data_IF_072758775401
#
_entry.id   IF_072758775401
#
_cell.length_a   1.000
_cell.length_b   1.000
_cell.length_c   1.000
_cell.angle_alpha   90.00
_cell.angle_beta   90.00
_cell.angle_gamma   90.00
#
_symmetry.space_group_name_H-M   'P 1'
#
loop_
_entity.id
_entity.type
_entity.pdbx_description
1 polymer ?
#
# COMPACT_ATOMS: atom_id res chain seq x y z
N UNK A 1 -33.07 -18.82 2.86
CA UNK A 1 -32.06 -19.89 2.62
C UNK A 1 -31.05 -19.61 2.13
N UNK A 2 -29.40 -19.76 2.33
CA UNK A 2 -28.47 -19.24 2.02
C UNK A 2 -28.18 -18.12 1.79
N UNK A 3 -27.04 -17.47 2.36
CA UNK A 3 -26.10 -16.54 1.91
C UNK A 3 -25.01 -16.93 0.82
N UNK A 4 -24.90 -16.18 -0.14
CA UNK A 4 -23.95 -16.53 -1.40
C UNK A 4 -23.00 -15.16 -1.40
N UNK A 5 -22.27 -14.44 -0.77
CA UNK A 5 -21.89 -13.10 -1.15
C UNK A 5 -20.32 -12.71 -0.65
N UNK A 6 -19.89 -13.59 0.13
CA UNK A 6 -18.58 -13.20 1.62
C UNK A 6 -17.62 -14.31 0.85
N UNK A 7 -16.98 -15.26 -0.23
CA UNK A 7 -16.30 -15.93 -0.40
C UNK A 7 -15.27 -15.55 -1.89
N UNK A 8 -14.76 -14.27 -1.73
CA UNK A 8 -13.91 -13.87 -3.24
C UNK A 8 -12.81 -14.61 -2.42
N UNK A 9 -12.59 -15.29 -1.36
CA UNK A 9 -11.59 -14.97 -0.22
C UNK A 9 -10.85 -16.13 -0.51
N UNK A 10 -9.20 -15.81 -0.45
CA UNK A 10 -8.30 -17.03 -0.42
C UNK A 10 -7.65 -17.57 -1.23
N UNK A 11 -9.02 -18.07 -1.93
CA UNK A 11 -8.49 -19.34 -3.24
C UNK A 11 -8.16 -18.34 -4.38
N UNK A 12 -8.79 -17.13 -4.86
CA UNK A 12 -8.61 -16.36 -5.88
C UNK A 12 -7.13 -15.53 -5.76
N UNK A 13 -6.84 -15.63 -4.33
CA UNK A 13 -5.11 -15.27 -4.27
C UNK A 13 -4.17 -15.79 -4.29
N UNK A 14 -4.34 -17.31 -4.04
CA UNK A 14 -3.71 -18.44 -3.78
C UNK A 14 -3.40 -18.71 -5.53
N UNK A 15 -4.47 -18.07 -6.39
CA UNK A 15 -4.67 -18.58 -8.20
C UNK A 15 -3.86 -17.37 -8.33
N UNK A 16 -3.99 -16.43 -8.01
CA UNK A 16 -3.49 -15.02 -8.84
C UNK A 16 -1.72 -15.22 -8.26
N UNK A 17 -1.57 -15.41 -7.19
CA UNK A 17 0.54 -16.33 -6.81
C UNK A 17 0.78 -17.31 -7.60
N UNK A 18 0.13 -18.26 -7.90
CA UNK A 18 0.48 -19.54 -9.08
C UNK A 18 0.10 -18.70 -10.08
N UNK A 19 -0.31 -17.43 -10.96
CA UNK A 19 0.15 -16.85 -12.14
C UNK A 19 1.31 -16.23 -12.14
N UNK A 20 2.03 -15.73 -12.76
CA UNK A 20 2.94 -14.74 -12.95
C UNK A 20 2.54 -13.51 -13.21
N UNK A 21 1.67 -13.31 -12.69
CA UNK A 21 1.14 -12.04 -12.71
C UNK A 21 1.04 -11.54 -11.31
N UNK A 22 2.23 -10.37 -11.25
CA UNK A 22 2.68 -9.16 -10.11
C UNK A 22 1.14 -9.41 -9.53
N UNK A 23 1.57 -9.70 -7.98
CA UNK A 23 0.03 -9.55 -6.90
C UNK A 23 0.18 -7.92 -6.56
N UNK A 24 -1.16 -7.51 -6.72
CA UNK A 24 -1.76 -6.39 -6.47
C UNK A 24 -3.00 -6.56 -5.49
N UNK A 25 -3.30 -5.82 -4.42
CA UNK A 25 -3.76 -5.56 -3.55
C UNK A 25 -5.46 -5.40 -4.40
N UNK A 26 -6.95 -6.08 -4.10
CA UNK A 26 -7.82 -5.53 -4.60
C UNK A 26 -8.33 -4.21 -4.00
N UNK A 27 -9.19 -3.20 -5.03
CA UNK A 27 -9.62 -2.04 -4.24
C UNK A 27 -10.74 -2.54 -3.35
N UNK A 28 -10.97 -2.23 -1.88
CA UNK A 28 -12.33 -2.59 -1.26
C UNK A 28 -13.20 -1.82 -1.77
N UNK A 29 -14.65 -2.48 -1.95
CA UNK A 29 -15.73 -2.04 -2.32
C UNK A 29 -16.49 -2.41 -1.27
N UNK A 30 -16.31 -2.56 -0.19
CA UNK A 30 -17.06 -2.01 0.96
C UNK A 30 -16.08 -1.54 2.80
N UNK A 31 -16.73 -0.74 3.28
CA UNK A 31 -16.53 -0.42 4.56
C UNK A 31 -15.39 -1.61 5.41
N UNK A 32 -15.95 -3.12 5.47
CA UNK A 32 -16.03 -4.16 5.91
C UNK A 32 -15.03 -4.78 5.26
N UNK A 33 -14.65 -4.48 3.93
CA UNK A 33 -13.47 -5.04 3.35
C UNK A 33 -12.58 -4.67 3.27
N UNK A 34 -11.99 -3.41 3.75
CA UNK A 34 -11.14 -2.69 4.66
C UNK A 34 -10.42 -3.16 5.54
N UNK A 35 -10.92 -4.08 6.37
CA UNK A 35 -10.74 -4.47 8.00
C UNK A 35 -10.56 -3.52 8.66
N UNK A 36 -10.69 -2.21 8.62
CA UNK A 36 -10.50 -1.41 9.30
C UNK A 36 -11.58 -0.40 10.11
N UNK A 37 -11.35 -0.57 11.63
CA UNK A 37 -12.58 -0.03 12.46
C UNK A 37 -13.22 1.56 12.01
N UNK A 38 -14.46 1.42 11.75
CA UNK A 38 -15.02 2.38 11.31
C UNK A 38 -15.01 4.05 12.44
N UNK A 39 -14.60 3.54 13.19
CA UNK A 39 -14.29 4.88 13.98
C UNK A 39 -12.61 5.49 13.53
N UNK A 40 -11.83 4.52 13.23
CA UNK A 40 -10.61 4.99 12.66
C UNK A 40 -10.38 5.83 11.26
N UNK A 41 -11.47 5.45 10.44
CA UNK A 41 -11.55 6.33 8.60
C UNK A 41 -11.91 7.66 9.58
N UNK A 42 -13.11 7.72 10.75
CA UNK A 42 -14.16 8.51 11.31
C UNK A 42 -12.94 10.03 11.47
N UNK A 43 -11.76 9.18 12.37
CA UNK A 43 -10.51 10.22 13.09
C UNK A 43 -9.73 9.89 12.24
N UNK A 44 -9.35 9.62 10.92
CA UNK A 44 -8.49 10.36 9.92
C UNK A 44 -9.10 11.15 9.19
N UNK A 45 -9.92 11.08 8.77
CA UNK A 45 -11.19 12.39 8.01
C UNK A 45 -11.41 13.52 8.76
N UNK A 46 -12.00 13.28 9.56
CA UNK A 46 -11.97 14.61 11.23
C UNK A 46 -10.09 14.99 11.60
N UNK A 47 -9.39 13.99 11.57
CA UNK A 47 -8.05 14.96 11.78
C UNK A 47 -7.92 15.64 10.25
N UNK A 48 -7.90 15.19 9.64
CA UNK A 48 -7.49 16.06 7.93
C UNK A 48 -8.26 17.16 8.08
N UNK A 49 -9.69 17.16 8.31
CA UNK A 49 -10.23 18.59 8.23
C UNK A 49 -9.61 19.47 9.61
N UNK A 50 -9.33 18.91 10.44
CA UNK A 50 -8.60 19.47 11.11
C UNK A 50 -7.42 20.68 10.75
N UNK A 51 -6.97 19.62 9.88
CA UNK A 51 -5.61 20.28 9.39
C UNK A 51 -5.56 21.03 8.32
N UNK A 52 -6.41 21.08 7.34
CA UNK A 52 -6.81 22.20 6.35
C UNK A 52 -8.29 22.72 6.30
N UNK A 53 -8.63 22.89 6.96
CA UNK A 53 -9.86 23.68 7.70
C UNK A 53 -10.71 22.86 7.00
N UNK A 54 -10.81 23.04 5.42
CA UNK A 54 -12.08 22.15 4.71
C UNK A 54 -11.47 21.76 3.33
N UNK A 55 -12.28 21.01 2.69
CA UNK A 55 -11.70 19.91 1.80
C UNK A 55 -13.25 19.41 1.15
N UNK A 56 -12.60 18.96 -0.11
CA UNK A 56 -14.25 18.33 -0.74
C UNK A 56 -13.72 16.61 -0.38
N UNK A 57 -14.68 15.88 -0.62
CA UNK A 57 -14.95 14.90 0.17
C UNK A 57 -13.60 13.56 -0.78
N UNK A 58 -13.83 13.93 -2.07
CA UNK A 58 -13.08 13.27 -2.76
C UNK A 58 -11.49 13.70 -2.57
N UNK A 59 -11.37 14.58 -2.30
CA UNK A 59 -9.82 15.14 -1.98
C UNK A 59 -9.34 14.46 -0.18
N UNK A 60 -10.29 14.43 0.38
CA UNK A 60 -10.51 13.58 1.53
C UNK A 60 -10.22 11.87 1.09
N UNK A 61 -11.08 11.25 0.63
CA UNK A 61 -11.07 9.90 0.22
C UNK A 61 -9.61 9.40 -0.52
N UNK A 62 -9.24 10.43 -1.43
CA UNK A 62 -7.60 10.38 -2.00
C UNK A 62 -6.51 10.54 -1.28
N UNK A 63 -6.54 11.43 -0.05
CA UNK A 63 -5.60 11.87 1.32
C UNK A 63 -5.50 10.38 1.73
N UNK A 64 -6.27 9.64 2.33
CA UNK A 64 -6.62 8.70 2.87
C UNK A 64 -6.66 6.73 2.35
N UNK A 65 -6.05 7.21 0.95
CA UNK A 65 -6.01 6.65 -0.21
C UNK A 65 -7.44 4.97 -0.17
N UNK A 66 -8.48 5.42 0.41
CA UNK A 66 -9.90 5.17 -0.09
C UNK A 66 -10.71 5.57 -0.75
N UNK A 67 -11.31 3.94 -1.43
CA UNK A 67 -12.20 4.78 -2.64
C UNK A 67 -13.54 5.58 -2.39
N UNK A 68 -13.85 6.83 -2.85
CA UNK A 68 -14.64 8.18 -2.39
C UNK A 68 -15.96 6.87 -2.16
N UNK A 69 -16.88 6.45 -3.12
CA UNK A 69 -18.10 5.27 -2.90
C UNK A 69 -18.19 4.93 -1.89
N UNK A 70 -17.33 4.38 -1.05
CA UNK A 70 -17.71 3.51 0.60
C UNK A 70 -17.27 4.98 1.56
N UNK A 71 -16.46 5.85 1.26
CA UNK A 71 -16.61 6.84 2.16
C UNK A 71 -17.68 7.81 2.72
N UNK A 72 -18.69 8.24 1.34
CA UNK A 72 -19.78 8.56 1.38
C UNK A 72 -21.31 8.29 2.58
N UNK A 73 -20.78 7.20 2.91
CA UNK A 73 -21.41 6.66 3.94
C UNK A 73 -21.26 6.94 4.80
N UNK A 74 -19.78 7.28 5.09
CA UNK A 74 -18.91 8.05 6.40
C UNK A 74 -19.47 9.53 6.57
N UNK A 75 -19.09 9.92 5.58
CA UNK A 75 -19.54 11.58 5.29
C UNK A 75 -21.16 11.94 5.87
N UNK A 76 -21.58 10.67 5.57
CA UNK A 76 -23.37 10.87 5.67
C UNK A 76 -23.66 10.65 7.28
N UNK A 77 -22.87 9.89 7.84
CA UNK A 77 -23.10 9.22 9.12
C UNK A 77 -22.29 10.70 9.89
N UNK A 78 -21.32 10.94 9.89
CA UNK A 78 -20.61 12.37 10.22
C UNK A 78 -21.50 13.76 10.63
N UNK A 79 -22.19 14.08 9.28
CA UNK A 79 -23.29 15.17 9.09
C UNK A 79 -24.39 14.53 9.67
N UNK A 80 -24.93 13.39 10.13
CA UNK A 80 -26.22 13.29 10.80
C UNK A 80 -26.08 13.25 12.25
N UNK A 81 -24.59 13.47 12.76
CA UNK A 81 -24.17 13.33 14.22
C UNK A 81 -23.56 14.91 14.33
N UNK A 82 -23.98 15.60 13.19
CA UNK A 82 -23.03 17.31 13.21
C UNK A 82 -21.77 17.36 13.51
N UNK A 83 -20.83 16.21 12.93
CA UNK A 83 -19.28 16.13 13.13
C UNK A 83 -19.16 16.96 12.15
N UNK A 84 -19.59 16.94 10.91
CA UNK A 84 -18.97 17.97 9.33
C UNK A 84 -20.32 18.97 8.88
N UNK A 85 -20.05 19.49 8.28
CA UNK A 85 -21.10 20.84 7.82
C UNK A 85 -20.54 20.70 6.27
N UNK A 86 -21.46 20.54 5.23
CA UNK A 86 -21.11 21.11 3.86
C UNK A 86 -21.09 22.62 3.72
N UNK A 87 -19.68 23.65 3.70
CA UNK A 87 -19.80 24.69 3.37
C UNK A 87 -19.80 24.77 1.72
N UNK A 88 -19.74 24.16 1.00
CA UNK A 88 -20.57 24.22 -0.72
C UNK A 88 -20.19 23.17 -1.30
N UNK A 89 -20.97 23.25 -2.63
CA UNK A 89 -21.01 22.24 -3.63
C UNK A 89 -19.53 22.55 -4.36
N UNK A 90 -19.20 21.02 -4.29
CA UNK A 90 -18.23 20.52 -5.67
C UNK A 90 -18.71 20.00 -6.99
N UNK A 91 -17.49 19.59 -7.91
CA UNK A 91 -18.39 19.12 -9.08
C UNK A 91 -18.52 17.12 -8.57
N UNK A 92 -18.89 16.80 -9.96
CA UNK A 92 -19.39 15.22 -10.33
C UNK A 92 -20.12 15.06 -8.63
N UNK A 93 -21.05 16.02 -8.22
CA UNK A 93 -21.92 15.38 -6.78
C UNK A 93 -21.33 15.06 -5.34
N UNK A 94 -19.88 15.78 -5.56
CA UNK A 94 -19.27 15.94 -4.27
C UNK A 94 -19.56 17.27 -3.68
N UNK A 95 -19.77 17.65 -2.30
CA UNK A 95 -19.40 18.75 -1.38
C UNK A 95 -18.09 19.01 -0.80
N UNK A 96 -18.24 20.61 -0.45
CA UNK A 96 -16.92 20.71 0.31
C UNK A 96 -17.26 20.41 2.07
N UNK A 97 -16.68 20.09 2.62
CA UNK A 97 -16.64 19.98 3.99
C UNK A 97 -15.73 20.69 4.89
N UNK A 98 -16.26 20.54 5.97
CA UNK A 98 -15.70 21.31 7.25
C UNK A 98 -16.25 20.71 8.96
N UNK A 99 -15.38 20.95 9.45
CA UNK A 99 -15.64 20.38 10.83
C UNK A 99 -16.20 21.67 11.76
N UNK A 100 -17.43 21.26 12.57
CA UNK A 100 -18.23 21.94 13.50
C UNK A 100 -17.54 22.57 14.67
N UNK A 101 -18.03 23.04 15.62
CA UNK A 101 -17.05 23.10 17.06
C UNK A 101 -17.11 22.12 17.65
N UNK A 102 -18.07 20.95 17.48
CA UNK A 102 -17.97 19.59 18.33
C UNK A 102 -17.29 18.63 17.43
N UNK A 103 -16.84 18.93 16.37
CA UNK A 103 -16.28 17.92 15.34
C UNK A 103 -14.68 18.47 15.29
N UNK A 104 -14.65 19.73 15.64
CA UNK A 104 -13.01 20.13 15.84
C UNK A 104 -12.76 19.43 17.25
N UNK A 105 -13.45 19.98 18.21
CA UNK A 105 -12.83 19.54 19.61
C UNK A 105 -12.90 17.71 19.87
N UNK A 106 -13.77 16.99 19.08
CA UNK A 106 -13.27 15.12 18.78
C UNK A 106 -12.19 15.55 17.95
N UNK A 107 -12.06 16.22 17.44
CA UNK A 107 -10.69 15.95 15.87
C UNK A 107 -9.38 16.23 17.13
N UNK A 108 -9.68 17.20 17.68
CA UNK A 108 -8.42 17.83 18.74
C UNK A 108 -7.69 16.64 19.68
N UNK A 109 -9.02 15.67 20.35
CA UNK A 109 -8.98 14.76 21.31
C UNK A 109 -8.09 13.26 20.55
N UNK A 110 -8.77 13.65 19.41
CA UNK A 110 -8.27 12.08 18.34
C UNK A 110 -6.96 12.52 18.12
N UNK A 111 -6.35 13.60 17.99
CA UNK A 111 -5.12 14.17 17.42
C UNK A 111 -4.22 14.10 18.72
N UNK A 112 -4.61 14.32 20.29
CA UNK A 112 -3.62 13.60 21.16
C UNK A 112 -3.54 12.89 21.51
N UNK A 113 -4.42 11.83 21.29
CA UNK A 113 -4.24 10.32 21.22
C UNK A 113 -3.66 9.91 20.31
N UNK A 114 -3.58 10.21 19.01
CA UNK A 114 -2.74 9.82 17.70
C UNK A 114 -2.58 11.01 16.99
N UNK A 115 -1.35 11.17 16.48
CA UNK A 115 -1.24 12.22 15.22
C UNK A 115 -1.22 12.19 14.48
N UNK A 116 -1.28 10.36 13.97
CA UNK A 116 -1.27 9.67 12.49
C UNK A 116 -2.01 10.24 11.67
N UNK A 117 -2.20 11.45 10.67
CA UNK A 117 -3.16 11.78 9.20
C UNK A 117 -2.21 11.16 8.19
N UNK A 118 -2.34 10.09 7.91
CA UNK A 118 -2.02 9.21 6.42
C UNK A 118 -3.10 8.61 6.02
N UNK A 119 -2.48 7.96 4.79
CA UNK A 119 -3.63 6.89 4.51
C UNK A 119 -4.65 5.81 5.29
N UNK A 120 -5.62 5.28 5.29
CA UNK A 120 -5.60 4.43 5.93
C UNK A 120 -4.91 3.01 6.09
N UNK A 121 -4.63 2.88 7.60
CA UNK A 121 -3.71 1.44 7.84
C UNK A 121 -4.34 0.13 7.35
N UNK A 122 -3.57 -0.39 6.35
CA UNK A 122 -3.85 -2.04 6.27
C UNK A 122 -3.73 -3.16 7.73
N UNK A 123 -5.05 -3.90 7.88
CA UNK A 123 -4.58 -5.31 8.62
C UNK A 123 -3.02 -5.72 8.66
N UNK A 124 -2.40 -5.99 9.49
CA UNK A 124 -0.92 -6.75 9.52
C UNK A 124 -1.03 -7.75 8.56
N UNK A 125 -2.31 -8.68 9.03
CA UNK A 125 -1.83 -10.09 8.19
C UNK A 125 -2.14 -10.16 6.48
N UNK A 126 -3.06 -8.86 6.39
CA UNK A 126 -2.96 -8.63 4.52
C UNK A 126 -1.90 -8.41 4.63
N UNK A 127 -1.02 -7.12 4.84
CA UNK A 127 0.26 -6.65 4.57
C UNK A 127 1.09 -8.13 4.82
N UNK A 128 1.11 -8.78 5.32
CA UNK A 128 2.09 -10.16 5.56
C UNK A 128 1.52 -10.75 3.79
N UNK A 129 0.63 -11.09 3.81
CA UNK A 129 0.11 -12.04 2.76
C UNK A 129 0.61 -11.25 1.84
N UNK A 130 0.02 -9.84 1.35
CA UNK A 130 0.82 -8.77 0.01
C UNK A 130 1.74 -8.69 0.07
N UNK A 131 2.81 -9.04 1.06
CA UNK A 131 4.54 -8.74 1.20
C UNK A 131 4.88 -10.37 0.69
N UNK A 132 4.18 -11.56 1.24
CA UNK A 132 5.07 -12.78 0.47
C UNK A 132 4.32 -13.55 -1.09
N UNK A 133 3.48 -12.43 -1.29
CA UNK A 133 2.63 -13.00 -2.42
C UNK A 133 3.68 -11.93 -3.56
N UNK A 134 4.51 -11.05 -2.90
CA UNK A 134 5.41 -10.36 -3.96
C UNK A 134 6.83 -10.69 -3.89
N UNK A 135 6.89 -11.66 -2.96
CA UNK A 135 8.41 -12.15 -2.93
C UNK A 135 8.66 -12.76 -3.97
N UNK A 136 10.25 -12.73 -4.45
CA UNK A 136 10.95 -12.78 -5.80
C UNK A 136 11.64 -13.75 -5.04
N UNK A 137 11.50 -14.49 -3.73
CA UNK A 137 12.40 -15.65 -3.43
C UNK A 137 11.76 -17.00 -4.00
N UNK A 138 11.03 -17.12 -4.84
CA UNK A 138 10.22 -18.11 -5.81
C UNK A 138 11.08 -18.38 -7.53
N UNK A 139 11.67 -16.88 -7.33
CA UNK A 139 12.62 -17.08 -8.87
C UNK A 139 13.99 -17.59 -8.54
N UNK A 140 14.40 -18.73 -9.01
CA UNK A 140 15.61 -19.30 -8.86
C UNK A 140 16.20 -19.08 -10.49
N UNK A 141 16.71 -18.03 -10.18
CA UNK A 141 17.05 -17.91 -11.50
C UNK A 141 18.50 -18.43 -12.06
N UNK A 142 18.61 -19.26 -12.98
CA UNK A 142 19.60 -20.39 -13.88
C UNK A 142 20.83 -19.57 -13.84
N UNK A 143 22.05 -20.07 -13.84
CA UNK A 143 23.52 -20.07 -13.58
C UNK A 143 24.05 -19.51 -15.56
N UNK A 144 22.93 -19.96 -16.64
CA UNK A 144 22.85 -19.81 -17.64
C UNK A 144 22.07 -18.07 -18.00
N UNK A 145 21.00 -17.56 -16.93
CA UNK A 145 20.50 -16.10 -16.85
C UNK A 145 21.56 -15.48 -16.26
N UNK A 146 22.10 -16.05 -15.40
CA UNK A 146 23.15 -15.25 -14.20
C UNK A 146 24.19 -14.62 -15.48
N UNK A 147 24.89 -15.58 -16.14
CA UNK A 147 25.97 -15.34 -16.99
C UNK A 147 25.78 -14.29 -18.41
N UNK A 148 24.55 -14.19 -18.71
CA UNK A 148 24.00 -13.31 -19.83
C UNK A 148 23.85 -11.91 -19.26
N UNK A 149 23.01 -11.86 -17.77
CA UNK A 149 22.71 -10.47 -17.29
C UNK A 149 24.44 -9.62 -16.73
N UNK A 150 25.55 -10.42 -16.51
CA UNK A 150 26.16 -10.46 -16.50
C UNK A 150 27.85 -10.03 -17.37
N UNK A 151 27.03 -10.44 -18.58
CA UNK A 151 28.09 -10.47 -19.88
C UNK A 151 28.46 -9.53 -20.35
N UNK A 152 28.07 -7.95 -20.17
CA UNK A 152 28.06 -6.66 -20.64
C UNK A 152 29.40 -6.45 -19.11
N UNK A 153 29.75 -7.01 -18.28
CA UNK A 153 30.48 -6.68 -17.03
C UNK A 153 31.47 -7.32 -16.79
N UNK A 154 33.04 -6.88 -16.96
CA UNK A 154 34.10 -8.09 -16.50
C UNK A 154 34.05 -8.18 -14.64
N UNK A 155 33.80 -9.23 -14.75
CA UNK A 155 33.77 -9.60 -12.66
C UNK A 155 34.62 -11.24 -12.76
N UNK A 156 35.33 -11.32 -11.50
CA UNK A 156 36.03 -12.19 -11.53
C UNK A 156 35.44 -13.43 -10.89
N UNK A 157 35.65 -14.69 -11.20
CA UNK A 157 35.02 -16.07 -11.61
C UNK A 157 34.83 -16.51 -10.02
N UNK A 158 35.70 -16.37 -8.84
CA UNK A 158 35.59 -16.33 -7.54
C UNK A 158 34.19 -15.17 -7.16
N UNK A 159 34.46 -14.34 -7.62
CA UNK A 159 33.20 -13.06 -7.41
C UNK A 159 31.70 -14.25 -7.88
N UNK A 160 31.99 -13.90 -8.90
CA UNK A 160 30.77 -14.63 -9.56
C UNK A 160 30.07 -15.71 -8.79
N UNK A 161 30.92 -16.42 -8.25
CA UNK A 161 30.62 -18.20 -7.73
C UNK A 161 29.85 -17.69 -6.84
N UNK A 162 30.48 -16.99 -5.73
CA UNK A 162 30.12 -16.22 -4.59
C UNK A 162 28.36 -15.48 -4.60
N UNK A 163 28.88 -14.69 -5.94
CA UNK A 163 26.93 -14.13 -5.70
C UNK A 163 26.23 -15.26 -6.36
N UNK A 164 26.22 -16.45 -6.87
CA UNK A 164 25.67 -17.27 -7.49
C UNK A 164 24.15 -17.52 -6.09
N UNK A 165 24.77 -18.20 -5.56
CA UNK A 165 23.90 -18.48 -4.03
C UNK A 165 23.71 -17.24 -3.22
N UNK A 166 23.68 -16.36 -2.67
CA UNK A 166 23.41 -15.14 -2.45
C UNK A 166 22.52 -14.09 -3.49
N UNK A 167 22.47 -14.38 -4.66
CA UNK A 167 21.19 -14.24 -5.66
C UNK A 167 20.52 -15.27 -5.47
N UNK A 168 20.50 -16.55 -5.81
CA UNK A 168 19.23 -17.65 -5.59
C UNK A 168 18.54 -18.12 -4.12
N UNK A 169 19.15 -17.30 -3.27
CA UNK A 169 18.54 -17.20 -1.96
C UNK A 169 17.31 -16.01 -1.72
N UNK A 170 17.17 -15.43 -2.69
CA UNK A 170 16.31 -14.21 -2.07
C UNK A 170 16.60 -12.96 -1.31
N UNK A 171 17.67 -13.39 -0.57
CA UNK A 171 18.47 -12.82 0.55
C UNK A 171 18.45 -11.31 0.54
N UNK A 172 18.55 -10.42 1.43
CA UNK A 172 19.35 -8.94 0.99
C UNK A 172 21.15 -8.97 0.72
N UNK A 173 21.54 -8.13 -0.32
CA UNK A 173 23.19 -8.68 -0.51
C UNK A 173 23.64 -7.15 -0.26
N UNK A 174 24.55 -7.07 0.48
CA UNK A 174 25.39 -5.92 0.79
C UNK A 174 26.64 -5.39 -0.22
N UNK A 175 26.59 -4.34 -0.87
CA UNK A 175 27.89 -4.64 -1.83
C UNK A 175 28.89 -2.93 -1.13
N UNK A 176 30.05 -3.50 -0.46
CA UNK A 176 30.86 -2.45 -0.15
C UNK A 176 31.96 -2.56 -0.57
N UNK A 177 32.90 -1.35 -0.38
CA UNK A 177 34.34 -1.17 -0.79
C UNK A 177 34.39 0.50 -0.94
N UNK A 178 35.66 0.49 -1.90
CA UNK A 178 35.63 2.23 -2.44
C UNK A 178 35.01 2.50 -3.76
N UNK A 179 34.68 3.53 -3.41
CA UNK A 179 34.12 4.45 -4.89
C UNK A 179 34.94 4.41 -5.91
N UNK A 180 34.29 3.74 -7.06
CA UNK A 180 34.49 3.44 -8.27
C UNK A 180 34.73 2.23 -9.23
N UNK A 181 34.49 1.52 -8.17
CA UNK A 181 34.88 -0.22 -8.21
C UNK A 181 33.45 -0.98 -8.98
N UNK A 182 32.90 -0.31 -9.27
CA UNK A 182 31.76 -0.74 -10.09
C UNK A 182 30.08 -1.35 -8.88
N UNK A 183 30.59 -1.13 -8.12
CA UNK A 183 29.29 -1.68 -7.07
C UNK A 183 27.57 -1.41 -7.51
N UNK A 184 27.41 0.04 -7.99
CA UNK A 184 26.00 0.09 -8.71
C UNK A 184 25.93 -0.48 -9.61
N UNK A 185 27.35 -0.79 -10.96
CA UNK A 185 26.46 -1.58 -11.90
C UNK A 185 26.63 -2.73 -11.80
N UNK A 186 27.49 -2.83 -10.90
CA UNK A 186 26.83 -4.84 -10.30
C UNK A 186 25.63 -5.21 -10.19
N UNK A 187 25.41 -3.94 -8.79
CA UNK A 187 24.11 -3.97 -8.50
C UNK A 187 22.49 -4.00 -9.39
N UNK A 188 22.72 -3.24 -10.17
CA UNK A 188 22.31 -3.05 -11.49
C UNK A 188 22.16 -4.52 -12.24
N UNK A 189 23.47 -4.77 -12.65
CA UNK A 189 22.49 -6.64 -13.47
C UNK A 189 22.41 -7.53 -12.53
N UNK A 190 22.46 -7.44 -11.44
CA UNK A 190 21.68 -8.48 -10.72
C UNK A 190 19.94 -8.48 -10.55
N UNK A 191 19.60 -7.28 -10.84
CA UNK A 191 18.16 -6.65 -11.47
C UNK A 191 17.45 -7.57 -12.47
N UNK A 192 18.50 -7.46 -13.26
CA UNK A 192 18.16 -8.04 -14.82
C UNK A 192 18.06 -9.37 -15.23
N UNK A 193 18.89 -9.88 -13.58
CA UNK A 193 18.50 -11.54 -13.62
C UNK A 193 17.20 -11.89 -13.30
N UNK A 194 16.58 -10.97 -12.29
CA UNK A 194 14.67 -11.58 -12.18
C UNK A 194 14.11 -11.17 -13.09
N UNK A 195 14.65 -10.19 -14.51
CA UNK A 195 13.34 -10.24 -15.31
C UNK A 195 12.71 -8.69 -15.37
N UNK A 196 13.61 -7.92 -14.47
CA UNK A 196 13.32 -6.14 -14.21
C UNK A 196 13.82 -5.37 -14.78
#
# INVERSE_FOLDING_TARGET
MADSSSATSRDDLLAAILSEEAYRPVEPQSLAETGIPISMIESLLSKRLLLVGSSTGRKLAEHICLPFRIIEDVFQSLRSRQIIIHTGSAPFNDYTYALTEQGRNQAQVAMSACAYVGPAPVPLMDYILATEAQTIRAESPRRTQLKQAFSEISIDEALFDALGPAINSGAGLFLYGEPGNGKSTLAKRITVCFGQ
#
